data_IF_673887784562
#
_entry.id   IF_673887784562
#
_cell.length_a   1.000
_cell.length_b   1.000
_cell.length_c   1.000
_cell.angle_alpha   90.00
_cell.angle_beta   90.00
_cell.angle_gamma   90.00
#
_symmetry.space_group_name_H-M   'P 1'
#
loop_
_entity.id
_entity.type
_entity.pdbx_description
1 polymer ?
#
# COMPACT_ATOMS: atom_id res chain seq x y z
N UNK A 1 -9.95 61.84 5.08
CA UNK A 1 -8.45 61.25 5.10
C UNK A 1 -8.37 59.93 5.04
N UNK A 2 -7.73 59.03 3.83
CA UNK A 2 -8.37 57.91 3.38
C UNK A 2 -7.99 56.94 3.85
N UNK A 3 -8.64 56.00 3.98
CA UNK A 3 -8.73 54.40 4.01
C UNK A 3 -7.46 53.41 3.04
N UNK A 4 -6.19 53.42 3.60
CA UNK A 4 -5.44 52.54 2.81
C UNK A 4 -5.84 51.15 3.14
N UNK A 5 -6.71 50.27 2.93
CA UNK A 5 -6.90 49.04 2.25
C UNK A 5 -5.84 48.33 2.17
N UNK A 6 -4.63 48.24 2.55
CA UNK A 6 -3.67 46.85 1.87
C UNK A 6 -4.21 45.71 2.03
N UNK A 7 -4.67 45.17 0.49
CA UNK A 7 -4.59 44.09 0.00
C UNK A 7 -3.54 43.52 -0.03
N UNK A 8 -3.47 41.99 0.72
CA UNK A 8 -2.91 41.23 0.75
C UNK A 8 -3.08 40.39 -0.37
N UNK A 9 -2.58 41.09 -1.40
CA UNK A 9 -2.83 39.93 -2.67
C UNK A 9 -2.03 38.40 -2.46
N UNK A 10 -2.98 37.49 -3.39
CA UNK A 10 -2.41 36.22 -3.56
C UNK A 10 -1.13 36.11 -3.56
N UNK A 11 -0.03 35.16 -2.74
CA UNK A 11 0.91 34.64 -3.76
C UNK A 11 0.22 33.23 -3.78
N UNK A 12 -0.10 33.07 -4.80
CA UNK A 12 -0.84 31.69 -5.33
C UNK A 12 1.20 30.69 -5.35
N UNK A 13 0.87 30.32 -4.59
CA UNK A 13 1.67 28.64 -4.17
C UNK A 13 1.70 27.78 -5.40
N UNK A 14 1.99 28.02 -6.57
CA UNK A 14 2.68 27.67 -7.96
C UNK A 14 3.10 26.74 -7.22
N UNK A 15 2.31 25.21 -6.71
CA UNK A 15 2.73 24.29 -6.74
C UNK A 15 2.70 23.31 -8.32
N UNK A 16 3.98 24.26 -9.16
CA UNK A 16 3.86 23.51 -10.53
C UNK A 16 5.29 22.67 -10.46
N UNK A 17 4.82 21.60 -9.59
CA UNK A 17 5.57 20.34 -9.65
C UNK A 17 4.24 19.29 -9.64
N UNK A 18 3.28 19.35 -10.63
CA UNK A 18 2.40 17.96 -10.57
C UNK A 18 3.43 17.03 -11.35
N UNK A 19 4.48 16.51 -10.44
CA UNK A 19 4.98 15.34 -10.65
C UNK A 19 4.13 14.15 -11.18
N UNK A 20 3.79 14.34 -12.64
CA UNK A 20 3.21 12.96 -12.86
C UNK A 20 4.23 12.33 -13.45
N UNK A 21 4.87 12.06 -12.91
CA UNK A 21 5.91 11.01 -13.08
C UNK A 21 5.75 9.46 -13.20
N UNK A 22 5.04 9.38 -14.63
CA UNK A 22 4.48 8.25 -14.89
C UNK A 22 5.29 6.69 -13.71
N UNK A 23 4.58 6.39 -12.90
CA UNK A 23 4.96 5.61 -12.19
C UNK A 23 5.21 4.44 -12.63
N UNK A 24 6.88 4.07 -13.45
CA UNK A 24 6.81 2.93 -14.20
C UNK A 24 7.41 1.69 -13.26
N UNK A 25 6.51 0.38 -13.50
CA UNK A 25 6.54 -0.48 -12.86
C UNK A 25 7.28 -1.96 -13.70
N UNK A 26 8.43 -2.30 -13.69
CA UNK A 26 8.42 -3.86 -14.33
C UNK A 26 8.27 -5.35 -14.35
N UNK A 27 6.73 -5.45 -14.76
CA UNK A 27 6.40 -6.41 -14.35
C UNK A 27 6.96 -7.69 -15.64
N UNK A 28 7.41 -8.89 -14.12
CA UNK A 28 8.42 -9.58 -15.21
C UNK A 28 7.11 -11.29 -15.44
N UNK A 29 7.30 -12.14 -16.38
CA UNK A 29 6.78 -13.29 -16.54
C UNK A 29 6.65 -14.27 -15.13
N UNK A 30 5.33 -14.85 -14.94
CA UNK A 30 5.43 -15.64 -14.02
C UNK A 30 6.56 -16.80 -13.72
N UNK A 31 7.11 -17.22 -15.07
CA UNK A 31 7.85 -18.36 -15.34
C UNK A 31 9.61 -18.05 -14.25
N UNK A 32 9.81 -16.39 -14.47
CA UNK A 32 10.63 -15.84 -13.94
C UNK A 32 11.08 -15.95 -12.14
N UNK A 33 9.59 -16.54 -11.79
CA UNK A 33 9.51 -16.72 -10.28
C UNK A 33 9.12 -18.46 -9.87
N UNK A 34 9.43 -18.86 -9.20
CA UNK A 34 9.82 -19.83 -8.04
C UNK A 34 8.91 -20.19 -6.77
N UNK A 35 8.05 -20.67 -6.31
CA UNK A 35 7.30 -20.87 -5.34
C UNK A 35 7.98 -22.31 -4.79
N UNK A 36 8.97 -22.39 -3.76
CA UNK A 36 9.21 -23.40 -2.82
C UNK A 36 8.21 -23.37 -2.13
N UNK A 37 8.12 -25.17 -1.20
CA UNK A 37 7.70 -24.91 -0.40
C UNK A 37 8.21 -24.88 0.85
N UNK A 38 8.02 -24.78 1.97
CA UNK A 38 8.08 -23.93 3.42
C UNK A 38 7.28 -24.87 4.26
N UNK A 39 7.91 -25.53 5.46
CA UNK A 39 7.44 -26.13 6.69
C UNK A 39 5.97 -25.29 6.63
N UNK A 40 4.84 -25.75 6.99
CA UNK A 40 3.33 -25.22 7.64
C UNK A 40 3.63 -24.11 8.88
N UNK A 41 3.55 -23.30 8.87
CA UNK A 41 3.89 -21.77 9.85
C UNK A 41 2.23 -22.35 10.74
N UNK A 42 2.92 -23.20 11.72
CA UNK A 42 1.47 -23.35 12.64
C UNK A 42 0.94 -22.41 13.58
N UNK A 43 0.15 -21.64 13.04
CA UNK A 43 -0.79 -20.52 13.73
C UNK A 43 -1.40 -21.52 15.11
N UNK A 44 -0.63 -20.57 16.12
CA UNK A 44 -1.17 -20.98 17.79
C UNK A 44 -2.49 -21.06 17.40
N UNK A 45 -3.43 -21.90 17.73
CA UNK A 45 -5.31 -21.62 18.21
C UNK A 45 -5.27 -20.30 19.47
N UNK A 46 -5.42 -19.19 18.15
CA UNK A 46 -5.53 -18.15 19.02
C UNK A 46 -7.33 -18.31 19.34
N UNK A 47 -7.97 -18.14 20.30
CA UNK A 47 -9.39 -17.77 20.66
C UNK A 47 -9.55 -16.24 19.93
N UNK A 48 -10.37 -15.93 19.46
CA UNK A 48 -10.84 -14.68 19.46
C UNK A 48 -10.83 -13.94 20.55
N UNK A 49 -11.12 -14.54 21.74
CA UNK A 49 -10.45 -13.80 23.06
C UNK A 49 -8.95 -13.50 23.11
N UNK A 50 -8.23 -14.35 22.99
CA UNK A 50 -6.90 -13.97 22.67
C UNK A 50 -5.87 -13.11 21.78
N UNK A 51 -6.81 -12.93 20.90
CA UNK A 51 -6.64 -11.67 19.53
C UNK A 51 -6.88 -10.67 20.12
N UNK A 52 -8.42 -10.37 20.60
CA UNK A 52 -9.01 -8.78 21.15
C UNK A 52 -7.99 -8.80 22.55
N UNK A 53 -7.35 -9.49 22.99
CA UNK A 53 -7.16 -9.30 24.68
C UNK A 53 -5.50 -8.71 24.10
N UNK A 54 -5.02 -9.76 23.39
CA UNK A 54 -3.39 -8.78 23.03
C UNK A 54 -3.57 -7.63 22.24
N UNK A 55 -4.73 -7.09 21.46
CA UNK A 55 -4.97 -6.39 20.93
C UNK A 55 -4.83 -4.92 21.92
N UNK A 56 -5.67 -5.33 22.87
CA UNK A 56 -6.03 -4.16 23.99
C UNK A 56 -4.86 -4.40 24.41
N UNK A 57 -4.13 -5.25 24.83
CA UNK A 57 -2.87 -4.84 25.95
C UNK A 57 -1.44 -4.29 25.19
N UNK A 58 -1.35 -4.70 23.40
CA UNK A 58 -0.72 -4.14 23.09
C UNK A 58 -1.01 -2.43 22.77
N UNK A 59 -2.02 -2.30 22.80
CA UNK A 59 -2.52 -0.57 22.84
C UNK A 59 -2.18 0.15 24.08
N UNK A 60 -2.55 -0.33 24.96
CA UNK A 60 -1.80 0.11 26.11
C UNK A 60 -0.57 0.26 26.50
N UNK A 61 0.25 -0.70 25.75
CA UNK A 61 1.59 0.10 26.30
C UNK A 61 1.90 0.34 24.65
N UNK A 62 1.72 0.39 23.51
CA UNK A 62 2.16 0.96 21.98
C UNK A 62 1.47 1.66 21.22
N UNK A 63 0.02 2.36 21.94
CA UNK A 63 -0.35 2.73 21.17
C UNK A 63 -1.32 2.26 19.98
N UNK A 64 -1.50 3.08 18.86
CA UNK A 64 -2.25 2.54 17.89
C UNK A 64 -1.14 1.68 17.12
N UNK A 65 -1.91 0.14 16.28
CA UNK A 65 -1.05 -0.65 15.62
C UNK A 65 -0.92 -0.53 14.12
N UNK A 66 0.16 -0.31 13.40
CA UNK A 66 0.35 -0.36 12.54
C UNK A 66 0.82 -1.57 11.34
N UNK A 67 0.15 -1.45 10.57
CA UNK A 67 0.35 -2.93 9.94
C UNK A 67 0.22 -2.28 8.17
N UNK A 68 1.10 -3.42 6.91
CA UNK A 68 1.38 -2.93 5.81
C UNK A 68 1.31 -4.26 5.29
N UNK A 69 0.05 -4.31 4.30
CA UNK A 69 -0.01 -5.15 2.93
C UNK A 69 1.03 -5.16 1.64
N UNK A 70 1.64 -6.07 1.55
CA UNK A 70 2.06 -5.80 0.40
C UNK A 70 1.45 -6.87 -0.80
N UNK A 71 1.14 -5.92 -2.25
CA UNK A 71 0.90 -6.76 -3.54
C UNK A 71 1.79 -6.46 -4.42
N UNK A 72 1.77 -8.01 -4.80
CA UNK A 72 2.81 -8.60 -5.88
C UNK A 72 2.28 -8.94 -7.30
N UNK A 73 2.73 -7.94 -8.20
CA UNK A 73 2.22 -8.03 -9.93
C UNK A 73 3.29 -9.10 -10.58
N UNK A 74 2.60 -9.81 -11.29
CA UNK A 74 3.17 -10.66 -12.37
C UNK A 74 2.58 -10.94 -13.60
N UNK A 75 3.11 -11.03 -14.76
CA UNK A 75 2.51 -11.49 -16.14
C UNK A 75 2.08 -12.88 -15.82
N UNK A 76 0.76 -13.55 -16.22
CA UNK A 76 0.37 -15.04 -16.96
C UNK A 76 0.78 -14.36 -18.43
N UNK A 77 0.80 -15.94 -19.19
CA UNK A 77 1.03 -15.79 -20.18
C UNK A 77 0.36 -15.61 -21.19
N UNK A 78 0.55 -14.42 -21.99
CA UNK A 78 -0.15 -13.26 -22.91
C UNK A 78 -0.40 -14.69 -24.37
N UNK A 79 -2.08 -15.37 -24.06
CA UNK A 79 -2.68 -15.29 -25.67
C UNK A 79 -3.32 -14.16 -26.11
N UNK A 80 -2.65 -13.69 -27.21
CA UNK A 80 -3.29 -12.23 -28.04
C UNK A 80 -4.62 -12.13 -27.78
N UNK A 81 -4.88 -11.56 -27.04
CA UNK A 81 -6.23 -10.51 -26.80
C UNK A 81 -7.20 -10.68 -25.61
N UNK A 82 -6.38 -10.91 -24.15
CA UNK A 82 -7.00 -10.55 -22.79
C UNK A 82 -5.96 -10.05 -22.16
N UNK A 83 -5.58 -8.83 -21.52
CA UNK A 83 -5.06 -8.16 -20.45
C UNK A 83 -5.78 -8.19 -19.11
N UNK A 84 -5.94 -9.43 -18.73
CA UNK A 84 -6.36 -9.89 -17.27
C UNK A 84 -5.23 -9.89 -16.16
N UNK A 85 -4.89 -8.71 -15.78
CA UNK A 85 -3.92 -8.61 -14.33
C UNK A 85 -4.46 -9.73 -13.55
N UNK A 86 -3.99 -10.65 -12.68
CA UNK A 86 -4.60 -11.27 -11.81
C UNK A 86 -3.56 -10.72 -10.66
N UNK A 87 -4.41 -10.15 -9.65
CA UNK A 87 -3.63 -9.68 -8.66
C UNK A 87 -3.25 -10.93 -7.39
N UNK A 88 -2.14 -11.11 -7.47
CA UNK A 88 -1.66 -12.37 -6.27
C UNK A 88 -1.43 -12.08 -4.95
N UNK A 89 -2.60 -12.45 -4.36
CA UNK A 89 -2.91 -12.04 -2.63
C UNK A 89 -2.09 -13.16 -2.21
N UNK A 90 -1.30 -12.65 -1.30
CA UNK A 90 -0.34 -13.69 0.01
C UNK A 90 -1.18 -13.47 1.33
#
# INVERSE_FOLDING_TARGET
MGDLHMGVEAEAINDSSSDNHSKRVDIYPLSCYYFGSKEAIVFKDETLSDRINRMKSNYAAYGLRTSVEAVILVRLLCFSGCYDCEVLKH
#
